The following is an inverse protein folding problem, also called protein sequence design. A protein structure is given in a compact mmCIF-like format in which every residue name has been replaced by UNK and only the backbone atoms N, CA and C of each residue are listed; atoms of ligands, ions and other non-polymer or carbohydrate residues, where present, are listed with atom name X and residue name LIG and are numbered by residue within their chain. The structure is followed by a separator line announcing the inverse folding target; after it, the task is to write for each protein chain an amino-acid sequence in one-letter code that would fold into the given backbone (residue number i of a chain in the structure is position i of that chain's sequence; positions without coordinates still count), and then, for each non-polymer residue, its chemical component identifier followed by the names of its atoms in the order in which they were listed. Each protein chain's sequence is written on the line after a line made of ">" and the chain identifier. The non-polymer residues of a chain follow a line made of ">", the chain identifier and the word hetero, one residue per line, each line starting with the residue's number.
data_IF_128705352316
#
_entry.id   IF_128705352316
#
_cell.length_a   1.000
_cell.length_b   1.000
_cell.length_c   1.000
_cell.angle_alpha   90.00
_cell.angle_beta   90.00
_cell.angle_gamma   90.00
#
_symmetry.space_group_name_H-M   'P 1'
#
loop_
_entity.id
_entity.type
_entity.pdbx_description
1 polymer ?
#
# COMPACT_ATOMS: atom_id res chain seq x y z
N UNK A 1 -21.38 10.79 5.33
CA UNK A 1 -21.01 9.75 4.26
C UNK A 1 -19.53 9.47 3.94
N UNK A 2 -18.75 10.80 3.55
CA UNK A 2 -17.12 10.57 3.68
C UNK A 2 -16.66 9.41 4.66
N UNK A 3 -16.97 9.85 6.32
CA UNK A 3 -16.29 9.24 7.38
C UNK A 3 -16.65 7.74 7.33
N UNK A 4 -18.67 7.08 6.90
CA UNK A 4 -18.48 6.38 6.70
C UNK A 4 -17.56 4.99 5.37
N UNK A 5 -17.37 5.74 4.39
CA UNK A 5 -16.58 5.26 3.79
C UNK A 5 -15.18 4.79 3.74
N UNK A 6 -14.66 5.98 4.48
CA UNK A 6 -13.48 6.03 5.38
C UNK A 6 -13.63 4.71 6.30
N UNK A 7 -14.37 4.12 7.12
CA UNK A 7 -14.77 3.34 7.97
C UNK A 7 -14.70 1.73 7.57
N UNK A 8 -15.12 1.83 6.22
CA UNK A 8 -15.56 0.75 5.14
C UNK A 8 -13.97 0.18 4.93
N UNK A 9 -12.98 1.15 4.56
CA UNK A 9 -11.99 0.90 3.94
C UNK A 9 -10.92 -0.17 5.36
N UNK A 10 -11.00 0.49 6.70
CA UNK A 10 -10.29 -0.08 7.51
C UNK A 10 -11.28 -1.59 8.24
N UNK A 11 -12.57 -1.85 7.92
CA UNK A 11 -13.16 -2.64 8.78
C UNK A 11 -12.59 -3.70 8.42
N UNK A 12 -12.16 -4.32 6.93
CA UNK A 12 -11.47 -5.77 6.72
C UNK A 12 -10.67 -5.73 7.20
N UNK A 13 -9.37 -4.87 7.58
CA UNK A 13 -7.96 -4.98 8.41
C UNK A 13 -8.18 -5.00 9.90
N UNK A 14 -9.35 -4.82 10.14
CA UNK A 14 -9.35 -4.98 12.14
C UNK A 14 -9.18 -6.55 12.49
N UNK A 15 -9.58 -7.57 11.89
CA UNK A 15 -9.39 -8.94 12.60
C UNK A 15 -7.63 -9.06 12.00
N UNK A 16 -7.05 -8.93 10.53
CA UNK A 16 -5.18 -8.40 10.47
C UNK A 16 -4.44 -7.64 11.83
N UNK A 17 -5.18 -6.71 11.85
CA UNK A 17 -5.14 -5.87 12.67
C UNK A 17 -4.44 -6.52 14.51
N UNK A 18 -5.64 -7.51 14.76
CA UNK A 18 -6.03 -8.03 16.05
C UNK A 18 -4.80 -8.84 16.26
N UNK A 19 -5.05 -9.90 14.96
CA UNK A 19 -4.28 -11.36 15.15
C UNK A 19 -2.36 -10.70 15.28
N UNK A 20 -2.01 -9.72 14.11
CA UNK A 20 -0.61 -9.56 14.32
C UNK A 20 -0.26 -8.49 15.19
N UNK A 21 -0.92 -7.70 16.15
CA UNK A 21 -0.85 -7.15 16.91
C UNK A 21 -0.28 -8.50 18.24
N UNK A 22 -1.46 -8.60 18.41
CA UNK A 22 -1.41 -9.48 19.78
C UNK A 22 0.09 -10.90 19.60
N UNK A 23 -0.05 -11.16 18.18
CA UNK A 23 1.45 -12.23 17.94
C UNK A 23 2.84 -11.22 18.09
N UNK A 24 2.89 -9.71 17.83
CA UNK A 24 3.58 -9.15 18.23
C UNK A 24 3.74 -9.19 19.81
N UNK A 25 2.75 -8.30 20.57
CA UNK A 25 2.24 -8.09 21.73
C UNK A 25 2.76 -9.28 22.65
N UNK A 26 3.04 -10.82 22.29
CA UNK A 26 3.36 -11.80 22.79
C UNK A 26 4.76 -11.77 22.73
N UNK A 27 5.22 -12.13 21.67
CA UNK A 27 6.49 -12.10 21.22
C UNK A 27 7.67 -11.37 21.79
N UNK A 28 6.85 -9.98 21.99
CA UNK A 28 7.70 -9.04 22.47
C UNK A 28 8.17 -9.19 24.12
N UNK A 29 6.67 -9.59 24.51
CA UNK A 29 6.28 -9.53 26.29
C UNK A 29 7.50 -11.44 26.68
N UNK A 30 7.38 -12.16 26.18
CA UNK A 30 8.35 -13.13 26.02
C UNK A 30 9.59 -12.62 25.92
N UNK A 31 10.25 -12.14 25.17
CA UNK A 31 11.44 -11.71 24.87
C UNK A 31 11.96 -10.72 25.61
N UNK A 32 11.19 -9.85 26.39
CA UNK A 32 11.77 -9.38 27.33
C UNK A 32 11.81 -9.47 28.99
N UNK A 33 10.78 -10.32 28.96
CA UNK A 33 11.15 -11.25 30.15
C UNK A 33 12.01 -12.29 30.31
N UNK A 34 12.16 -13.18 29.08
CA UNK A 34 13.46 -14.17 29.43
C UNK A 34 14.94 -13.61 28.79
N UNK A 35 14.88 -11.92 28.83
CA UNK A 35 16.57 -11.53 28.64
C UNK A 35 16.46 -11.23 27.62
N UNK A 36 16.10 -11.56 26.44
CA UNK A 36 16.57 -12.28 24.83
C UNK A 36 17.68 -11.17 24.41
N UNK A 37 18.54 -11.37 24.01
CA UNK A 37 19.05 -10.52 23.51
C UNK A 37 18.69 -9.94 22.20
N UNK A 38 19.09 -8.79 21.37
CA UNK A 38 18.21 -8.68 19.70
C UNK A 38 18.92 -9.44 18.91
N UNK A 39 19.93 -9.77 19.12
CA UNK A 39 21.09 -10.28 18.25
C UNK A 39 21.19 -11.90 18.57
N UNK A 40 20.40 -12.34 19.69
CA UNK A 40 20.72 -13.76 19.98
C UNK A 40 20.06 -14.72 19.20
N UNK A 41 21.32 -15.74 18.63
CA UNK A 41 20.93 -16.80 17.78
C UNK A 41 20.57 -18.24 18.70
N UNK A 42 19.69 -18.53 18.46
CA UNK A 42 18.97 -19.89 18.77
C UNK A 42 17.23 -19.96 18.57
N UNK A 43 16.89 -21.37 19.08
CA UNK A 43 15.70 -21.84 18.49
C UNK A 43 14.35 -20.84 19.17
N UNK A 44 14.67 -20.59 20.60
CA UNK A 44 13.97 -19.16 20.97
C UNK A 44 13.94 -17.72 20.64
N UNK A 45 14.81 -17.39 20.39
CA UNK A 45 15.44 -16.20 19.62
C UNK A 45 13.89 -16.49 18.06
N UNK A 46 14.32 -17.37 17.36
CA UNK A 46 13.79 -18.24 16.10
C UNK A 46 12.35 -18.26 16.45
N UNK A 47 12.25 -18.47 17.03
CA UNK A 47 10.68 -18.47 17.55
C UNK A 47 9.56 -17.18 17.48
N UNK A 48 10.63 -16.13 18.19
CA UNK A 48 9.61 -14.96 18.46
C UNK A 48 9.85 -14.36 17.37
N UNK A 49 10.99 -14.60 16.37
CA UNK A 49 11.05 -13.72 15.28
C UNK A 49 9.93 -14.33 14.40
N UNK A 50 10.26 -15.35 14.34
CA UNK A 50 8.72 -15.96 13.62
C UNK A 50 7.25 -15.42 14.06
N UNK A 51 6.69 -15.32 15.21
CA UNK A 51 5.89 -14.59 15.31
C UNK A 51 5.79 -12.60 15.23
N UNK A 52 6.92 -12.34 15.25
CA UNK A 52 7.11 -10.99 14.60
C UNK A 52 7.10 -10.94 13.10
N UNK A 53 7.01 -11.64 12.44
CA UNK A 53 6.90 -11.91 11.11
C UNK A 53 5.96 -11.53 10.39
N UNK A 54 4.72 -11.64 11.21
CA UNK A 54 3.25 -11.78 10.52
C UNK A 54 2.68 -10.44 10.76
N UNK A 55 3.21 -9.76 11.53
CA UNK A 55 2.85 -8.18 12.26
C UNK A 55 4.12 -7.51 11.55
N UNK A 56 5.36 -7.53 10.82
CA UNK A 56 6.24 -6.85 9.61
C UNK A 56 5.76 -7.25 8.64
N UNK A 57 4.92 -8.56 8.13
CA UNK A 57 4.07 -8.79 6.94
C UNK A 57 2.75 -7.51 6.99
N UNK A 58 2.62 -7.73 7.68
CA UNK A 58 0.75 -6.60 8.23
C UNK A 58 1.03 -5.41 7.64
N UNK A 59 1.95 -4.57 8.59
CA UNK A 59 2.58 -3.54 8.86
C UNK A 59 3.28 -2.41 6.90
N UNK A 60 4.24 -3.71 6.16
CA UNK A 60 5.22 -3.66 5.06
C UNK A 60 3.60 -3.36 3.94
N UNK A 61 2.79 -4.40 4.37
CA UNK A 61 1.89 -4.31 2.76
C UNK A 61 0.20 -3.37 3.02
N UNK A 62 0.46 -2.91 4.39
CA UNK A 62 -0.31 -2.05 5.03
C UNK A 62 -1.20 -1.32 3.54
N UNK A 63 -0.20 -0.54 3.20
CA UNK A 63 -0.51 0.93 2.39
C UNK A 63 -1.41 0.15 0.97
N UNK A 64 -0.63 -1.50 0.38
CA UNK A 64 -1.58 -2.15 -0.69
C UNK A 64 -2.93 -2.38 -0.05
N UNK A 65 -2.78 -2.98 1.04
CA UNK A 65 -4.38 -3.49 1.54
C UNK A 65 -5.30 -2.38 1.70
N UNK A 66 -4.86 -1.23 1.89
CA UNK A 66 -5.57 0.06 2.28
C UNK A 66 -6.21 0.39 0.88
N UNK A 67 -5.41 0.50 -0.05
CA UNK A 67 -5.65 0.73 -1.66
C UNK A 67 -6.67 0.16 -2.00
N UNK A 68 -6.12 -1.13 -2.25
CA UNK A 68 -7.58 -2.29 -2.53
C UNK A 68 -8.93 -2.13 -1.79
N UNK A 69 -8.82 -1.82 -0.19
CA UNK A 69 -10.36 -1.60 0.47
C UNK A 69 -11.06 -0.36 -0.29
N UNK A 70 -9.72 0.62 -0.10
CA UNK A 70 -10.55 2.08 -0.99
C UNK A 70 -10.52 2.12 -2.60
N UNK A 71 -10.45 1.16 -2.88
CA UNK A 71 -10.64 1.91 -4.51
C UNK A 71 -12.07 0.80 -4.60
N UNK A 72 -12.19 -0.35 -3.44
CA UNK A 72 -13.45 -0.96 -3.44
C UNK A 72 -14.61 -0.14 -3.17
N UNK A 73 -14.16 0.79 -1.64
CA UNK A 73 -15.02 1.25 -0.79
C UNK A 73 -15.39 2.74 -1.65
N UNK A 74 -14.87 3.06 -2.75
CA UNK A 74 -15.23 4.41 -3.87
C UNK A 74 -15.93 3.28 -5.08
N UNK A 75 -16.65 1.96 -5.13
CA UNK A 75 -16.89 1.60 -6.13
C UNK A 75 -15.97 1.10 -7.57
N UNK A 76 -14.50 0.94 -7.67
CA UNK A 76 -13.31 1.07 -8.46
C UNK A 76 -12.37 -0.79 -8.16
N UNK A 77 -12.26 -0.84 -8.99
CA UNK A 77 -11.78 -2.26 -9.14
C UNK A 77 -10.49 -2.77 -7.91
N UNK A 78 -10.86 -3.03 -6.91
CA UNK A 78 -9.89 -3.22 -5.68
C UNK A 78 -8.54 -3.57 -6.21
N UNK A 79 -8.23 -4.55 -7.32
CA UNK A 79 -6.66 -4.76 -7.60
C UNK A 79 -6.15 -3.53 -8.48
N UNK A 80 -6.59 -2.80 -9.14
CA UNK A 80 -6.30 -1.82 -9.66
C UNK A 80 -5.52 -0.52 -9.11
N UNK A 81 -6.98 -0.88 -7.47
CA UNK A 81 -6.69 0.47 -6.49
C UNK A 81 -4.84 -0.29 -5.77
N UNK A 82 -4.81 -1.82 -5.46
CA UNK A 82 -3.74 -2.50 -4.84
C UNK A 82 -2.26 -1.96 -5.80
N UNK A 83 -2.63 -2.20 -7.24
CA UNK A 83 -1.19 -1.82 -7.85
C UNK A 83 -0.90 -0.19 -7.85
N UNK A 84 -2.07 0.91 -7.95
CA UNK A 84 -1.82 2.15 -7.68
C UNK A 84 -1.01 1.94 -6.45
N UNK A 85 -1.34 1.58 -5.23
CA UNK A 85 -0.98 1.95 -3.69
C UNK A 85 0.72 0.87 -3.61
N UNK A 86 0.32 -0.07 -4.37
CA UNK A 86 2.03 -0.60 -4.36
C UNK A 86 3.19 0.49 -5.48
N UNK A 87 2.95 1.57 -5.98
CA UNK A 87 3.31 2.33 -6.33
C UNK A 87 4.30 2.92 -5.33
N UNK A 88 3.46 3.65 -4.35
CA UNK A 88 3.85 4.16 -2.90
C UNK A 88 4.76 3.60 -2.42
N UNK A 89 4.92 2.00 -2.41
CA UNK A 89 6.39 1.09 -1.92
C UNK A 89 7.11 0.80 -2.63
N UNK A 90 7.29 0.77 -3.51
CA UNK A 90 8.47 0.65 -4.61
C UNK A 90 9.66 1.43 -3.96
N UNK A 91 11.07 1.16 -4.25
CA UNK A 91 12.39 2.03 -3.98
C UNK A 91 12.24 2.42 -5.28
N UNK A 92 12.71 3.68 -5.54
CA UNK A 92 13.00 4.27 -6.48
C UNK A 92 14.65 4.56 -6.37
N UNK A 93 15.29 4.37 -5.35
CA UNK A 93 16.79 4.85 -5.32
C UNK A 93 17.50 3.69 -6.33
N UNK A 94 18.11 4.32 -7.31
CA UNK A 94 19.17 3.01 -7.87
C UNK A 94 20.42 2.14 -7.01
N UNK A 95 20.38 3.01 -6.28
CA UNK A 95 21.69 1.77 -5.52
C UNK A 95 21.07 1.24 -4.15
N UNK A 96 19.51 1.22 -4.24
CA UNK A 96 19.01 0.17 -3.07
C UNK A 96 19.24 -1.21 -3.96
N UNK A 97 20.17 -2.16 -3.08
CA UNK A 97 21.04 -3.62 -3.50
C UNK A 97 19.67 -4.45 -2.64
N UNK A 98 18.71 -3.95 -1.83
CA UNK A 98 17.62 -4.86 -1.06
C UNK A 98 16.09 -4.54 -1.32
N UNK A 99 15.26 -4.67 -1.88
CA UNK A 99 14.03 -4.19 -2.00
C UNK A 99 13.37 -4.40 -3.34
N UNK A 100 11.90 -4.00 -3.17
CA UNK A 100 10.94 -4.16 -4.48
C UNK A 100 11.36 -2.44 -5.18
N UNK A 101 12.45 -2.74 -6.51
CA UNK A 101 13.09 -2.03 -7.24
C UNK A 101 12.34 -1.32 -8.54
N UNK A 102 11.43 -0.23 -8.61
CA UNK A 102 10.66 -0.15 -10.27
C UNK A 102 11.52 0.35 -11.44
N UNK A 103 12.91 0.07 -11.28
CA UNK A 103 14.06 -0.07 -12.45
C UNK A 103 14.01 1.71 -13.04
N UNK A 104 13.54 2.56 -12.54
CA UNK A 104 13.76 4.11 -12.74
C UNK A 104 13.94 4.98 -11.78
N UNK A 105 14.59 6.12 -11.93
CA UNK A 105 15.11 7.19 -11.17
C UNK A 105 13.89 8.22 -10.69
N UNK A 106 13.44 8.93 -12.01
CA UNK A 106 12.86 9.83 -12.32
C UNK A 106 11.70 9.52 -12.57
N UNK A 107 10.72 10.22 -12.48
CA UNK A 107 9.24 10.31 -13.85
C UNK A 107 9.38 11.14 -14.23
N UNK A 108 10.42 11.47 -15.94
CA UNK A 108 10.39 12.26 -17.02
C UNK A 108 11.27 13.75 -16.62
N UNK A 109 12.18 13.26 -15.41
CA UNK A 109 13.00 14.30 -15.01
C UNK A 109 12.34 14.93 -13.78
N UNK A 110 10.77 15.06 -12.94
CA UNK A 110 10.44 14.58 -11.98
C UNK A 110 10.92 13.86 -10.39
N UNK A 111 11.38 14.35 -9.18
CA UNK A 111 11.90 13.40 -8.03
C UNK A 111 10.54 12.76 -7.88
N UNK A 112 10.93 11.68 -7.58
CA UNK A 112 9.47 10.73 -7.23
C UNK A 112 10.22 10.78 -5.70
N UNK A 113 9.35 11.19 -4.81
CA UNK A 113 9.51 10.91 -3.64
C UNK A 113 7.97 9.74 -2.87
N UNK A 114 8.65 8.61 -3.06
CA UNK A 114 7.54 7.29 -2.41
C UNK A 114 7.26 7.11 -1.26
N UNK A 115 7.58 8.35 -0.40
CA UNK A 115 7.50 8.71 0.94
C UNK A 115 5.36 8.46 1.02
N UNK A 116 4.50 7.36 0.84
CA UNK A 116 3.18 7.45 0.02
C UNK A 116 2.90 7.28 1.86
N UNK A 117 1.99 7.98 2.24
CA UNK A 117 1.44 8.48 3.85
C UNK A 117 0.36 7.97 2.83
N UNK A 118 -0.03 7.32 4.34
CA UNK A 118 -1.74 6.57 4.17
C UNK A 118 -2.61 7.19 3.12
N UNK A 119 -2.51 8.60 3.73
CA UNK A 119 -3.51 9.84 2.78
C UNK A 119 -3.12 9.84 1.45
N UNK A 120 -1.93 10.03 1.03
CA UNK A 120 -1.60 10.05 -0.57
C UNK A 120 -2.54 9.10 -1.31
N UNK A 121 -2.05 7.02 -0.72
CA UNK A 121 -2.90 6.34 -1.33
C UNK A 121 -3.92 6.35 -1.12
N UNK A 122 -4.83 6.60 -0.21
CA UNK A 122 -6.58 6.74 -0.64
C UNK A 122 -6.78 7.61 -1.53
N UNK A 123 -6.19 9.16 -1.69
CA UNK A 123 -6.20 10.05 -2.54
C UNK A 123 -6.58 9.22 -3.78
N UNK A 124 -4.99 8.68 -4.03
CA UNK A 124 -4.70 7.77 -5.67
C UNK A 124 -5.60 6.78 -6.44
N UNK A 125 -5.91 5.85 -4.78
CA UNK A 125 -7.02 5.06 -4.90
C UNK A 125 -8.53 5.52 -5.23
N UNK A 126 -8.72 6.65 -4.19
CA UNK A 126 -10.18 7.66 -4.69
C UNK A 126 -10.07 7.95 -6.60
N UNK A 127 -8.83 9.10 -6.90
CA UNK A 127 -8.92 9.00 -8.35
C UNK A 127 -8.70 7.80 -9.12
N UNK A 128 -8.42 6.46 -8.75
CA UNK A 128 -8.30 4.99 -9.38
C UNK A 128 -9.44 5.13 -10.30
N UNK A 129 -10.34 4.95 -8.69
CA UNK A 129 -12.25 4.52 -8.93
C UNK A 129 -13.36 5.60 -9.68
N UNK A 130 -12.62 6.75 -9.97
CA UNK A 130 -13.53 7.32 -10.37
C UNK A 130 -12.89 7.81 -11.79
N UNK A 131 -11.55 7.45 -12.39
CA UNK A 131 -11.24 7.49 -13.34
C UNK A 131 -11.63 6.06 -14.13
N UNK A 132 -11.76 5.03 -13.13
CA UNK A 132 -12.33 3.40 -13.83
C UNK A 132 -13.65 4.02 -14.20
N UNK A 133 -14.10 4.19 -13.99
CA UNK A 133 -15.70 4.52 -13.73
C UNK A 133 -16.00 5.93 -15.11
N UNK A 134 -14.96 6.31 -15.27
CA UNK A 134 -15.04 7.39 -16.17
C UNK A 134 -14.68 6.84 -17.96
N UNK A 135 -13.44 5.81 -17.70
CA UNK A 135 -13.29 5.07 -19.18
C UNK A 135 -14.06 3.93 -19.01
N UNK A 136 -14.31 3.75 -18.08
CA UNK A 136 -15.94 2.75 -18.19
C UNK A 136 -17.01 3.03 -19.82
N UNK A 137 -17.19 4.07 -19.17
CA UNK A 137 -18.59 4.89 -20.26
C UNK A 137 -17.95 5.03 -21.70
N UNK A 138 -16.93 5.06 -21.55
CA UNK A 138 -16.53 5.05 -23.12
C UNK A 138 -16.13 3.61 -24.00
N UNK A 139 -16.01 2.36 -23.27
CA UNK A 139 -15.42 1.19 -23.29
C UNK A 139 -16.48 0.32 -24.17
N UNK A 140 -16.17 -0.02 -25.32
CA UNK A 140 -16.86 -1.58 -26.09
C UNK A 140 -17.15 -2.39 -24.82
N UNK A 141 -18.43 -3.43 -25.05
CA UNK A 141 -18.29 -4.09 -23.67
C UNK A 141 -17.46 -5.27 -23.87
N UNK A 142 -16.93 -5.79 -25.05
CA UNK A 142 -16.39 -6.77 -25.00
C UNK A 142 -15.15 -6.59 -25.18
N UNK A 143 -14.42 -5.67 -24.42
CA UNK A 143 -12.83 -5.34 -24.19
C UNK A 143 -13.42 -4.60 -23.01
N UNK A 144 -14.17 -4.47 -22.23
CA UNK A 144 -14.09 -3.12 -20.95
C UNK A 144 -13.25 -3.69 -19.94
N UNK A 145 -13.38 -4.99 -19.56
CA UNK A 145 -12.48 -5.43 -18.34
C UNK A 145 -11.02 -4.81 -18.42
N UNK A 146 -10.82 -5.82 -19.31
CA UNK A 146 -9.13 -5.37 -20.23
C UNK A 146 -8.82 -3.71 -20.53
N UNK A 147 -9.41 -3.26 -21.30
CA UNK A 147 -9.33 -1.65 -21.58
C UNK A 147 -9.16 -0.88 -20.36
N UNK A 148 -10.23 -0.87 -19.80
CA UNK A 148 -10.66 -0.32 -18.73
C UNK A 148 -9.91 0.22 -17.75
N UNK A 149 -9.43 -1.72 -17.20
CA UNK A 149 -7.92 -1.05 -16.22
C UNK A 149 -7.10 -1.24 -16.71
N UNK A 150 -6.51 -1.32 -17.63
CA UNK A 150 -5.32 -0.76 -18.58
C UNK A 150 -5.20 0.60 -18.53
N UNK A 151 -6.40 1.28 -19.61
CA UNK A 151 -6.32 2.72 -19.70
C UNK A 151 -6.15 3.69 -18.14
N UNK A 152 -7.33 3.20 -16.92
CA UNK A 152 -7.13 3.69 -15.84
C UNK A 152 -5.73 3.37 -15.43
N UNK A 153 -5.28 2.41 -14.74
CA UNK A 153 -3.90 2.50 -14.27
C UNK A 153 -2.95 3.37 -14.97
N UNK A 154 -2.98 2.93 -16.47
CA UNK A 154 -1.89 4.06 -17.19
C UNK A 154 -2.17 5.75 -16.56
N UNK A 155 -3.49 6.47 -16.54
CA UNK A 155 -3.90 7.27 -16.19
C UNK A 155 -3.57 8.08 -14.89
N UNK A 156 -3.84 6.80 -13.92
CA UNK A 156 -4.16 6.70 -12.61
C UNK A 156 -2.25 6.69 -12.21
N UNK A 157 -1.69 6.25 -12.79
CA UNK A 157 -0.21 6.23 -12.29
C UNK A 157 0.72 7.19 -12.65
N UNK A 158 0.33 7.77 -14.08
CA UNK A 158 0.69 9.37 -14.88
C UNK A 158 -0.09 10.18 -13.78
N UNK A 159 -0.69 10.59 -13.10
CA UNK A 159 -1.21 11.43 -11.88
C UNK A 159 -0.62 11.32 -10.52
N UNK A 160 -0.43 9.93 -10.03
CA UNK A 160 -0.15 9.44 -8.82
C UNK A 160 1.67 10.33 -9.02
N UNK A 161 1.97 9.79 -10.23
CA UNK A 161 3.42 10.79 -10.33
C UNK A 161 3.74 11.52 -10.34
N UNK A 162 2.77 12.61 -11.07
CA UNK A 162 2.84 14.23 -11.65
C UNK A 162 2.27 14.65 -10.39
N UNK A 163 1.42 14.40 -9.59
CA UNK A 163 0.34 15.27 -8.64
C UNK A 163 0.18 14.79 -7.22
N UNK A 164 0.00 13.39 -7.22
CA UNK A 164 0.19 13.05 -6.04
C UNK A 164 1.15 12.56 -4.73
N UNK A 165 2.05 12.06 -5.70
CA UNK A 165 3.75 11.77 -5.00
C UNK A 165 4.58 13.43 -4.53
N UNK A 166 4.37 14.28 -5.49
CA UNK A 166 5.21 15.46 -4.99
C UNK A 166 4.06 16.76 -4.36
N UNK A 167 2.60 16.57 -4.66
CA UNK A 167 2.03 17.13 -3.63
C UNK A 167 1.92 16.21 -1.59
N UNK A 168 2.57 15.14 -1.88
CA UNK A 168 2.51 14.50 -0.30
C UNK A 168 3.83 14.60 -0.31
N UNK A 169 5.17 15.11 -0.89
CA UNK A 169 6.12 15.79 -0.19
C UNK A 169 5.86 16.71 0.29
N UNK A 170 5.18 17.73 -0.53
CA UNK A 170 4.84 19.33 -0.21
C UNK A 170 4.10 19.04 1.03
N UNK A 171 3.38 18.32 1.51
CA UNK A 171 2.21 18.47 2.79
C UNK A 171 2.91 17.82 3.69
N UNK A 172 3.99 17.22 3.74
CA UNK A 172 4.86 16.50 4.67
C UNK A 172 5.91 16.79 4.99
N UNK A 173 6.53 17.74 4.55
CA UNK A 173 7.97 18.80 4.62
C UNK A 173 7.65 19.63 6.49
#
# INVERSE_FOLDING_TARGET
>A
QFLAKFATIFTPLIPGFIAAGLLLGIATLIATVMHVPADAQGTLPDALNFMKVFSKGLFTFLVILVGYNAAQAFGGTGVNGAIIAALFLLGYNPAATTGYYAGFHDFFGLPIDPRGNIIGVLIAAWACARIEGMVRRFMPDDLDMLLTSLITLLITATLAYLIIMPLGGWLFE
#
